data_IF_394881916895
#
_entry.id   IF_394881916895
#
_cell.length_a   1.000
_cell.length_b   1.000
_cell.length_c   1.000
_cell.angle_alpha   90.00
_cell.angle_beta   90.00
_cell.angle_gamma   90.00
#
_symmetry.space_group_name_H-M   'P 1'
#
loop_
_entity.id
_entity.type
_entity.pdbx_description
1 polymer ?
#
# COMPACT_ATOMS: atom_id res chain seq x y z
N UNK A 1 2.15 -8.94 10.12
CA UNK A 1 0.97 -7.63 9.85
C UNK A 1 -0.27 -7.67 8.16
N UNK A 2 0.43 -8.44 7.63
CA UNK A 2 0.06 -8.16 6.19
C UNK A 2 -1.49 -8.96 5.99
N UNK A 3 -1.56 -10.04 6.38
CA UNK A 3 -2.28 -11.37 6.75
C UNK A 3 -3.26 -10.59 7.80
N UNK A 4 -2.96 -9.89 8.63
CA UNK A 4 -3.67 -9.04 10.05
C UNK A 4 -4.68 -8.10 9.20
N UNK A 5 -4.15 -7.40 8.62
CA UNK A 5 -4.95 -6.19 7.58
C UNK A 5 -5.56 -6.95 6.80
N UNK A 6 -5.53 -8.04 6.09
CA UNK A 6 -6.39 -8.62 5.65
C UNK A 6 -7.63 -9.44 6.35
N UNK A 7 -7.08 -9.86 7.36
CA UNK A 7 -8.50 -10.12 8.15
C UNK A 7 -9.40 -9.05 8.51
N UNK A 8 -8.54 -8.39 9.22
CA UNK A 8 -8.95 -7.40 10.04
C UNK A 8 -8.56 -5.90 9.51
N UNK A 9 -9.09 -4.76 8.60
CA UNK A 9 -8.71 -4.03 8.01
C UNK A 9 -8.60 -2.85 8.80
N UNK A 10 -9.11 -2.83 9.63
CA UNK A 10 -9.32 -1.74 11.06
C UNK A 10 -8.18 -1.87 11.67
N UNK A 11 -6.98 -2.63 11.63
CA UNK A 11 -6.00 -2.88 12.64
C UNK A 11 -4.87 -1.36 11.77
N UNK A 12 -5.29 -1.71 10.44
CA UNK A 12 -4.10 -0.46 9.64
C UNK A 12 -5.24 1.04 9.72
N UNK A 13 -6.58 1.34 9.20
CA UNK A 13 -7.22 2.45 9.25
C UNK A 13 -8.63 2.16 9.13
N UNK A 14 -9.29 3.11 9.80
CA UNK A 14 -10.78 2.27 9.79
C UNK A 14 -11.39 2.81 8.65
N UNK A 15 -12.42 2.23 7.96
CA UNK A 15 -13.02 1.91 7.02
C UNK A 15 -12.31 1.43 5.56
N UNK A 16 -10.70 1.37 5.91
CA UNK A 16 -10.09 0.83 4.93
C UNK A 16 -10.40 -0.50 4.26
N UNK A 17 -10.19 -0.63 2.53
CA UNK A 17 -11.14 -1.65 1.85
C UNK A 17 -9.80 -2.34 1.27
N UNK A 18 -9.37 -3.32 1.85
CA UNK A 18 -7.56 -4.21 1.22
C UNK A 18 -8.65 -4.63 -0.30
N UNK A 19 -8.30 -4.42 -1.62
CA UNK A 19 -8.66 -4.57 -2.96
C UNK A 19 -7.75 -5.67 -3.48
N UNK A 20 -6.54 -6.02 -3.15
CA UNK A 20 -5.58 -7.13 -3.56
C UNK A 20 -4.25 -6.88 -2.20
N UNK A 21 -3.68 -8.40 -2.65
CA UNK A 21 -2.73 -8.55 -1.89
C UNK A 21 -1.27 -8.89 -3.24
N UNK A 22 0.28 -8.69 -2.61
CA UNK A 22 0.62 -9.30 -4.08
C UNK A 22 0.84 -8.42 -5.46
N UNK A 23 -0.33 -7.46 -5.20
CA UNK A 23 -0.32 -6.63 -7.01
C UNK A 23 0.92 -6.48 -7.40
N UNK A 24 1.76 -7.23 -8.63
CA UNK A 24 2.75 -7.28 -9.64
C UNK A 24 2.76 -5.91 -9.76
N UNK A 25 4.09 -4.89 -9.58
CA UNK A 25 3.91 -3.73 -9.98
C UNK A 25 5.86 -3.57 -10.42
N UNK A 26 6.03 -3.73 -11.47
CA UNK A 26 7.25 -3.51 -12.09
C UNK A 26 8.23 -2.75 -11.11
N UNK A 27 9.35 -2.78 -10.55
CA UNK A 27 10.15 -4.06 -10.47
C UNK A 27 9.86 -5.28 -9.08
N UNK A 28 8.37 -5.23 -8.58
CA UNK A 28 8.36 -5.99 -7.37
C UNK A 28 7.20 -6.00 -7.22
N UNK A 29 6.74 -6.18 -5.57
CA UNK A 29 5.14 -6.43 -5.63
C UNK A 29 4.81 -5.75 -4.58
N UNK A 30 3.15 -4.90 -3.94
CA UNK A 30 3.19 -4.51 -2.85
C UNK A 30 2.93 -5.19 -1.86
N UNK A 31 3.40 -5.17 -0.40
CA UNK A 31 2.44 -5.65 0.29
C UNK A 31 0.64 -5.60 0.61
N UNK A 32 0.39 -4.45 0.51
CA UNK A 32 -0.95 -4.68 0.97
C UNK A 32 -1.54 -2.75 -0.08
N UNK A 33 -2.94 -3.52 -0.97
CA UNK A 33 -3.32 -2.50 -1.85
C UNK A 33 -4.63 -2.23 -1.66
N UNK A 34 -5.05 -1.20 -1.19
CA UNK A 34 -6.69 -0.99 -0.97
C UNK A 34 -7.15 0.38 -1.40
N UNK A 35 -8.21 1.23 -0.82
CA UNK A 35 -8.63 2.23 -1.13
C UNK A 35 -8.95 2.22 0.71
N UNK A 36 -9.33 3.87 0.90
CA UNK A 36 -9.72 4.41 2.23
C UNK A 36 -11.07 5.17 2.05
N UNK A 37 -11.49 5.43 2.75
CA UNK A 37 -12.75 6.28 3.01
C UNK A 37 -13.05 7.61 2.67
N UNK A 38 -12.05 8.39 2.02
CA UNK A 38 -12.36 9.23 0.76
C UNK A 38 -12.28 8.28 -0.36
N UNK A 39 -11.76 7.31 -0.63
CA UNK A 39 -11.90 6.64 -2.17
C UNK A 39 -10.35 6.94 -2.88
N UNK A 40 -9.31 7.30 -2.08
CA UNK A 40 -8.52 7.52 -2.26
C UNK A 40 -7.60 6.30 -2.24
N UNK A 41 -7.01 5.57 -3.21
CA UNK A 41 -5.73 4.57 -3.44
C UNK A 41 -4.83 4.30 -1.95
N UNK A 42 -4.73 3.29 -1.93
CA UNK A 42 -3.83 3.45 -0.63
C UNK A 42 -2.45 2.14 -1.18
N UNK A 43 -1.22 2.42 -1.12
CA UNK A 43 -0.31 1.03 -0.85
C UNK A 43 0.71 1.34 0.06
N UNK A 44 0.42 0.24 0.67
CA UNK A 44 0.88 0.21 1.80
C UNK A 44 2.29 -0.83 1.61
N UNK A 45 3.35 -0.23 2.67
CA UNK A 45 4.73 -1.15 2.50
C UNK A 45 5.25 -1.59 3.55
N UNK A 46 5.15 -2.75 4.01
CA UNK A 46 5.11 -3.34 5.60
C UNK A 46 6.81 -3.61 6.01
N UNK A 47 6.86 -3.72 7.15
CA UNK A 47 8.46 -3.75 7.60
C UNK A 47 8.47 -4.16 8.81
N UNK A 48 8.86 -5.66 8.79
CA UNK A 48 8.84 -6.19 10.69
C UNK A 48 10.30 -5.45 11.31
N UNK A 49 10.82 -4.63 11.53
CA UNK A 49 11.80 -4.22 11.84
C UNK A 49 11.69 -2.69 10.64
N UNK A 50 12.46 -1.61 12.09
CA UNK A 50 12.62 -0.50 11.53
C UNK A 50 12.66 -0.23 10.11
N UNK A 51 11.38 0.69 9.55
CA UNK A 51 12.12 1.15 8.18
C UNK A 51 12.97 2.04 7.76
N UNK A 52 13.71 1.36 6.91
CA UNK A 52 15.09 2.66 6.66
C UNK A 52 15.04 3.32 5.25
N UNK A 53 15.92 4.06 4.61
CA UNK A 53 15.96 4.93 3.74
C UNK A 53 15.56 4.06 2.49
N UNK A 54 15.54 2.36 2.53
CA UNK A 54 15.11 1.66 0.91
C UNK A 54 14.20 1.54 1.27
N UNK A 55 12.97 1.71 2.13
CA UNK A 55 11.85 1.01 2.41
C UNK A 55 10.73 2.17 1.28
N UNK A 56 11.58 3.45 2.22
CA UNK A 56 10.96 4.80 1.83
C UNK A 56 11.03 4.93 0.24
N UNK A 57 12.04 4.69 -0.42
CA UNK A 57 12.58 4.13 -2.05
C UNK A 57 11.98 3.52 -2.68
N UNK A 58 11.70 2.21 -2.05
CA UNK A 58 11.18 1.29 -2.15
C UNK A 58 9.36 1.71 -2.67
N UNK A 59 8.73 2.56 -1.35
CA UNK A 59 7.51 2.86 -1.33
C UNK A 59 7.37 4.31 -2.56
N UNK A 60 8.17 4.65 -2.51
CA UNK A 60 8.11 6.06 -3.57
C UNK A 60 7.93 5.67 -5.05
N UNK A 61 9.09 4.25 -5.41
CA UNK A 61 8.72 3.97 -6.54
C UNK A 61 7.75 3.34 -6.98
N UNK A 62 7.14 2.42 -6.13
CA UNK A 62 5.61 2.22 -6.10
C UNK A 62 4.26 3.18 -6.47
N UNK A 63 4.46 4.18 -5.45
CA UNK A 63 3.22 5.60 -5.99
C UNK A 63 3.77 5.51 -7.11
N UNK A 64 5.23 6.44 -7.59
CA UNK A 64 5.44 6.92 -9.21
C UNK A 64 4.74 5.77 -10.46
N UNK A 65 5.12 4.68 -9.83
CA UNK A 65 4.52 3.12 -11.26
C UNK A 65 2.86 3.34 -10.84
N UNK A 66 2.33 3.20 -10.00
CA UNK A 66 0.83 3.08 -9.41
C UNK A 66 0.55 4.64 -10.26
N UNK A 67 0.85 5.80 -10.17
CA UNK A 67 0.58 6.95 -10.23
C UNK A 67 -0.22 7.08 -11.93
N UNK A 68 0.75 6.40 -12.50
CA UNK A 68 0.92 6.93 -14.04
C UNK A 68 -0.03 5.86 -14.41
N UNK A 69 -0.76 4.78 -13.65
CA UNK A 69 -2.15 3.94 -14.38
C UNK A 69 -3.62 4.37 -13.48
N UNK A 70 -3.16 4.80 -12.23
CA UNK A 70 -4.60 5.21 -11.36
C UNK A 70 -5.25 6.42 -11.82
N UNK A 71 -6.54 6.17 -11.98
CA UNK A 71 -7.46 6.92 -12.08
C UNK A 71 -8.06 7.81 -11.31
N UNK A 72 -7.29 7.78 -9.80
CA UNK A 72 -7.67 8.49 -8.80
C UNK A 72 -6.56 9.13 -7.38
N UNK A 73 -7.05 9.45 -6.68
CA UNK A 73 -5.91 9.91 -5.49
C UNK A 73 -5.19 8.56 -4.98
N UNK A 74 -4.06 8.81 -4.70
CA UNK A 74 -2.72 7.88 -4.02
C UNK A 74 -1.99 8.22 -3.24
N UNK A 75 -1.76 7.65 -2.21
CA UNK A 75 -1.27 8.00 -1.14
C UNK A 75 -0.08 6.11 -0.83
N UNK A 76 0.68 6.64 -0.34
CA UNK A 76 1.66 5.56 0.06
C UNK A 76 1.95 5.68 1.54
N UNK A 77 1.86 4.53 2.61
CA UNK A 77 2.06 4.35 3.89
C UNK A 77 3.26 3.23 4.00
N UNK A 78 4.13 3.49 4.90
CA UNK A 78 5.33 2.42 5.42
C UNK A 78 5.36 2.45 6.84
#
# INVERSE_FOLDING_TARGET
>A
MQKAILIDPSIFEENFTPISYEKKVEPGFVDVYGVDVNGKLVVVELKRKTAGRNAALQLAKYVECIKTIANRELRGVL
#
